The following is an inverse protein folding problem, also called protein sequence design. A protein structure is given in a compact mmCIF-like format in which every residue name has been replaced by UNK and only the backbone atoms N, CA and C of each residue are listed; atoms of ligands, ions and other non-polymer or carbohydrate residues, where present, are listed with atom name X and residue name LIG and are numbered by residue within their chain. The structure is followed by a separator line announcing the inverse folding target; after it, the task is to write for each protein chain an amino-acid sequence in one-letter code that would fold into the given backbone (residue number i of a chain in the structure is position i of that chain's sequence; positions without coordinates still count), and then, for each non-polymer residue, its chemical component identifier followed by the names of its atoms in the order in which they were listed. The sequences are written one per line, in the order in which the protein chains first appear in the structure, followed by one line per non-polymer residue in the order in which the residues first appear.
data_IF_542695483457
#
_entry.id   IF_542695483457
#
_cell.length_a   1.000
_cell.length_b   1.000
_cell.length_c   1.000
_cell.angle_alpha   90.00
_cell.angle_beta   90.00
_cell.angle_gamma   90.00
#
_symmetry.space_group_name_H-M   'P 1'
#
loop_
_entity.id
_entity.type
_entity.pdbx_description
1 polymer ?
#
# COMPACT_ATOMS: atom_id res chain seq x y z
N UNK A 1 22.39 -7.11 -25.82
CA UNK A 1 22.84 -6.81 -27.27
C UNK A 1 23.09 -5.69 -27.67
N UNK A 2 22.20 -4.67 -27.25
CA UNK A 2 22.48 -3.60 -27.69
C UNK A 2 23.40 -2.74 -27.71
N UNK A 3 24.42 -2.72 -26.55
CA UNK A 3 25.60 -2.16 -26.47
C UNK A 3 26.69 -2.75 -27.59
N UNK A 4 26.92 -4.02 -27.83
CA UNK A 4 28.24 -4.38 -28.92
C UNK A 4 27.43 -3.70 -29.95
N UNK A 5 26.13 -3.66 -30.62
CA UNK A 5 25.40 -3.46 -31.72
C UNK A 5 26.13 -2.00 -32.04
N UNK A 6 26.11 -1.30 -31.17
CA UNK A 6 26.21 0.27 -30.60
C UNK A 6 27.73 -0.02 -31.05
N UNK A 7 28.67 -0.60 -30.83
CA UNK A 7 30.34 -0.27 -30.68
C UNK A 7 30.48 -0.64 -32.35
N UNK A 8 29.70 -1.78 -32.58
CA UNK A 8 29.96 -1.99 -34.19
C UNK A 8 29.18 -1.12 -35.32
N UNK A 9 28.51 -0.46 -35.01
CA UNK A 9 27.39 0.59 -35.71
C UNK A 9 28.47 2.14 -35.46
N UNK A 10 29.23 2.20 -34.64
CA UNK A 10 30.11 3.04 -34.57
C UNK A 10 31.32 3.07 -34.97
N UNK A 11 31.93 2.01 -34.87
CA UNK A 11 32.95 1.78 -35.83
C UNK A 11 32.98 1.41 -37.32
N UNK A 12 32.14 0.88 -37.77
CA UNK A 12 31.65 1.19 -38.95
C UNK A 12 31.21 2.69 -39.85
N UNK A 13 30.42 3.32 -39.06
CA UNK A 13 30.75 4.92 -39.24
C UNK A 13 31.79 5.64 -39.50
N UNK A 14 32.47 4.89 -38.34
CA UNK A 14 34.18 5.90 -38.33
C UNK A 14 35.02 5.51 -39.75
N UNK A 15 34.41 4.08 -40.03
CA UNK A 15 35.41 3.44 -41.02
C UNK A 15 34.56 4.04 -42.61
N UNK A 16 33.40 4.31 -42.29
CA UNK A 16 33.09 5.19 -43.28
C UNK A 16 33.40 6.40 -43.63
N UNK A 17 33.64 7.32 -42.68
CA UNK A 17 34.27 8.63 -42.35
C UNK A 17 35.60 8.35 -42.66
N UNK A 18 36.85 8.01 -42.67
CA UNK A 18 37.38 7.71 -42.84
C UNK A 18 38.17 7.44 -44.63
N UNK A 19 37.39 6.28 -44.85
CA UNK A 19 36.98 6.28 -46.78
C UNK A 19 36.50 7.53 -47.75
N UNK A 20 35.55 8.59 -46.93
CA UNK A 20 35.41 9.25 -47.58
C UNK A 20 36.25 10.80 -48.08
N UNK A 21 36.84 10.58 -46.47
CA UNK A 21 38.22 11.95 -46.68
C UNK A 21 39.40 11.32 -47.36
N UNK A 22 39.54 9.91 -47.47
CA UNK A 22 40.66 9.20 -48.64
C UNK A 22 40.33 9.64 -50.06
N UNK A 23 38.61 9.00 -50.51
CA UNK A 23 38.15 9.48 -51.59
C UNK A 23 38.99 11.02 -51.86
N UNK A 24 38.24 11.75 -51.24
CA UNK A 24 38.31 13.13 -51.16
C UNK A 24 40.00 14.19 -51.36
N UNK A 25 40.93 13.34 -50.72
CA UNK A 25 42.04 13.65 -50.71
C UNK A 25 42.84 12.96 -51.74
N UNK A 26 42.49 12.13 -52.31
CA UNK A 26 42.86 11.07 -54.11
C UNK A 26 42.11 11.85 -54.67
N UNK A 27 40.50 12.60 -54.61
CA UNK A 27 39.95 13.64 -55.90
C UNK A 27 40.88 14.94 -55.61
N UNK A 28 41.78 15.45 -54.70
CA UNK A 28 41.96 16.77 -54.68
C UNK A 28 43.83 16.43 -54.53
N UNK A 29 44.45 15.33 -54.75
CA UNK A 29 45.42 14.86 -55.65
C UNK A 29 45.65 14.79 -56.92
N UNK A 30 44.51 14.15 -57.60
CA UNK A 30 44.37 13.89 -58.65
C UNK A 30 44.47 15.75 -59.86
N UNK A 31 43.57 16.63 -58.74
CA UNK A 31 43.52 18.16 -59.34
C UNK A 31 44.96 18.91 -59.51
N UNK A 32 45.67 18.36 -58.22
CA UNK A 32 46.80 18.56 -58.66
C UNK A 32 47.77 18.50 -59.16
N UNK A 33 48.06 16.94 -59.75
CA UNK A 33 48.79 16.60 -60.46
C UNK A 33 48.32 17.00 -61.97
N UNK A 34 46.96 17.03 -62.16
CA UNK A 34 46.31 17.65 -63.58
C UNK A 34 47.07 19.65 -63.73
N UNK A 35 47.25 20.23 -62.60
CA UNK A 35 47.50 21.77 -62.57
C UNK A 35 48.86 21.32 -62.57
N UNK A 36 49.68 20.91 -63.09
CA UNK A 36 51.13 20.82 -62.69
C UNK A 36 51.41 20.01 -64.36
N UNK A 37 52.62 20.80 -64.63
CA UNK A 37 53.40 20.72 -66.12
C UNK A 37 53.99 19.37 -66.07
N UNK A 38 54.95 19.12 -65.00
CA UNK A 38 55.63 17.68 -64.97
C UNK A 38 54.55 16.68 -64.50
N UNK A 39 53.70 17.03 -63.14
CA UNK A 39 53.11 15.99 -62.52
C UNK A 39 51.92 15.07 -63.70
N UNK A 40 51.27 16.08 -64.89
CA UNK A 40 49.73 15.77 -65.22
C UNK A 40 50.50 14.44 -65.84
N UNK A 41 51.50 13.95 -66.25
CA UNK A 41 51.98 12.81 -66.96
C UNK A 41 52.26 11.87 -66.21
N UNK A 42 52.07 11.35 -64.66
CA UNK A 42 52.44 10.85 -63.59
C UNK A 42 51.02 10.23 -63.52
N UNK A 43 51.16 8.89 -63.06
CA UNK A 43 50.05 8.45 -62.05
C UNK A 43 49.81 8.82 -61.04
N UNK A 44 48.52 9.08 -60.72
CA UNK A 44 47.99 9.39 -59.45
C UNK A 44 47.64 8.64 -58.37
N UNK A 45 48.60 8.61 -57.39
CA UNK A 45 48.10 7.60 -56.36
C UNK A 45 47.29 7.38 -55.64
N UNK A 46 46.33 5.79 -56.15
CA UNK A 46 45.25 5.89 -55.63
C UNK A 46 45.51 5.18 -54.20
N UNK A 47 44.55 6.41 -53.44
CA UNK A 47 44.57 6.00 -51.66
C UNK A 47 43.01 5.30 -51.31
N UNK A 48 43.45 4.33 -51.17
CA UNK A 48 42.12 3.58 -50.88
C UNK A 48 42.03 2.14 -49.94
N UNK A 49 40.95 2.21 -49.32
CA UNK A 49 41.25 0.58 -48.51
C UNK A 49 40.81 -0.10 -49.36
N UNK A 50 41.68 -1.38 -49.20
CA UNK A 50 41.14 -2.36 -50.14
C UNK A 50 40.39 -3.41 -49.71
N UNK A 51 41.11 -4.01 -48.75
CA UNK A 51 40.79 -5.07 -47.25
C UNK A 51 40.71 -4.46 -45.93
N UNK A 52 39.65 -4.18 -45.11
CA UNK A 52 40.00 -3.84 -43.97
C UNK A 52 39.66 -5.82 -42.96
N UNK A 53 40.46 -6.14 -42.05
CA UNK A 53 40.63 -6.86 -40.82
C UNK A 53 40.17 -6.47 -39.83
N UNK A 54 38.91 -6.40 -39.14
CA UNK A 54 38.87 -6.32 -38.04
C UNK A 54 38.82 -7.38 -36.60
N UNK A 55 39.44 -7.49 -35.88
CA UNK A 55 39.80 -8.56 -34.78
C UNK A 55 38.74 -7.50 -33.65
N UNK A 56 37.71 -7.76 -33.03
CA UNK A 56 36.81 -7.27 -32.00
C UNK A 56 37.07 -8.77 -30.58
N UNK A 57 38.21 -8.13 -29.61
CA UNK A 57 37.44 -8.60 -28.59
C UNK A 57 36.61 -8.36 -27.23
N UNK A 58 35.68 -9.46 -27.13
CA UNK A 58 34.80 -8.98 -25.93
C UNK A 58 35.10 -10.01 -24.85
N UNK A 59 34.56 -9.82 -23.67
CA UNK A 59 34.21 -10.88 -22.68
C UNK A 59 32.63 -10.69 -21.99
N UNK A 60 32.26 -11.39 -21.36
CA UNK A 60 31.32 -11.44 -20.97
C UNK A 60 31.35 -10.78 -19.22
N UNK A 61 30.97 -9.96 -19.00
CA UNK A 61 31.58 -9.49 -17.55
C UNK A 61 30.79 -10.23 -16.46
N UNK A 62 29.32 -9.94 -16.94
CA UNK A 62 27.85 -10.53 -15.93
C UNK A 62 26.93 -10.59 -16.51
N UNK A 63 26.30 -11.85 -16.13
CA UNK A 63 24.82 -12.14 -16.45
C UNK A 63 23.57 -11.72 -15.75
N UNK A 64 23.30 -10.39 -16.07
CA UNK A 64 22.03 -9.89 -15.44
C UNK A 64 20.55 -10.54 -15.35
N UNK A 65 20.03 -10.71 -15.18
CA UNK A 65 18.53 -11.35 -15.31
C UNK A 65 17.81 -10.21 -14.89
N UNK A 66 17.07 -9.67 -15.70
CA UNK A 66 16.51 -8.43 -15.19
C UNK A 66 14.88 -8.51 -15.87
N UNK A 67 13.90 -8.09 -14.68
CA UNK A 67 12.24 -8.16 -15.24
C UNK A 67 12.08 -7.17 -16.10
N UNK A 68 11.72 -7.28 -17.42
CA UNK A 68 11.69 -6.74 -18.11
C UNK A 68 9.80 -6.77 -18.37
N UNK A 69 9.35 -5.44 -18.23
CA UNK A 69 8.04 -5.50 -17.66
C UNK A 69 7.24 -5.08 -19.64
N UNK A 70 7.19 -6.31 -19.66
CA UNK A 70 6.13 -6.25 -21.36
C UNK A 70 4.85 -5.77 -20.67
N UNK A 71 4.13 -5.15 -21.92
CA UNK A 71 2.56 -5.18 -21.76
C UNK A 71 1.87 -6.04 -21.36
N UNK A 72 2.17 -7.55 -21.56
CA UNK A 72 1.55 -8.75 -21.23
C UNK A 72 1.71 -8.85 -19.50
N UNK A 73 3.18 -8.98 -19.35
CA UNK A 73 3.26 -8.72 -17.64
C UNK A 73 2.64 -7.38 -17.05
N UNK A 74 2.26 -6.19 -17.21
CA UNK A 74 1.48 -5.27 -16.97
C UNK A 74 -0.02 -5.36 -16.87
N UNK A 75 -0.26 -6.20 -17.70
CA UNK A 75 -1.96 -6.81 -17.97
C UNK A 75 -2.13 -7.58 -16.61
N UNK A 76 -1.39 -8.86 -16.35
CA UNK A 76 -1.25 -9.68 -15.26
C UNK A 76 -0.93 -9.26 -14.47
N UNK A 77 -0.51 -8.15 -13.59
CA UNK A 77 0.26 -7.55 -12.88
C UNK A 77 -1.85 -7.12 -12.49
N UNK A 78 -2.16 -6.26 -13.26
CA UNK A 78 -2.87 -5.40 -12.99
C UNK A 78 -4.12 -6.36 -12.44
N UNK A 79 -4.30 -7.30 -13.97
CA UNK A 79 -5.26 -8.32 -13.43
C UNK A 79 -5.31 -8.99 -11.63
N UNK A 80 -4.14 -9.51 -11.60
CA UNK A 80 -3.62 -9.98 -9.91
C UNK A 80 -4.30 -8.91 -8.85
N UNK A 81 -4.26 -7.54 -9.08
CA UNK A 81 -4.38 -6.54 -8.35
C UNK A 81 -5.76 -6.42 -8.01
N UNK A 82 -6.81 -6.22 -9.20
CA UNK A 82 -8.23 -5.88 -9.45
C UNK A 82 -9.04 -7.73 -8.83
N UNK A 83 -7.89 -8.67 -8.80
CA UNK A 83 -8.58 -10.39 -7.93
C UNK A 83 -8.04 -9.74 -6.57
N UNK A 84 -7.07 -9.49 -6.58
CA UNK A 84 -6.55 -9.82 -4.67
C UNK A 84 -7.32 -8.41 -4.09
N UNK A 85 -7.64 -7.22 -4.76
CA UNK A 85 -7.99 -6.56 -4.03
C UNK A 85 -9.90 -6.70 -3.68
N UNK A 86 -10.36 -7.09 -4.80
CA UNK A 86 -11.42 -8.00 -4.54
C UNK A 86 -12.05 -9.01 -3.28
N UNK A 87 -10.58 -10.14 -3.47
CA UNK A 87 -10.74 -11.10 -2.66
C UNK A 87 -10.61 -10.27 -0.54
N UNK A 88 -9.41 -9.43 -1.13
CA UNK A 88 -9.51 -8.90 0.30
C UNK A 88 -10.78 -8.19 1.03
N UNK A 89 -11.04 -7.05 0.01
CA UNK A 89 -12.90 -6.69 0.82
C UNK A 89 -13.97 -7.57 1.01
N UNK A 90 -13.59 -8.90 0.12
CA UNK A 90 -14.73 -9.71 0.74
C UNK A 90 -14.73 -10.51 2.25
N UNK A 91 -12.88 -10.95 1.90
CA UNK A 91 -12.95 -11.73 3.30
C UNK A 91 -12.91 -10.21 4.38
N UNK A 92 -12.40 -9.41 4.48
CA UNK A 92 -12.62 -8.11 5.76
C UNK A 92 -13.67 -8.07 6.00
N UNK A 93 -14.85 -7.53 5.07
CA UNK A 93 -16.46 -7.67 5.03
C UNK A 93 -17.05 -8.50 5.48
N UNK A 94 -16.44 -10.19 5.06
CA UNK A 94 -16.93 -11.39 5.97
C UNK A 94 -16.65 -11.59 7.30
N UNK A 95 -15.19 -11.13 8.23
CA UNK A 95 -14.77 -11.24 9.41
C UNK A 95 -15.05 -10.05 10.03
N UNK A 96 -15.55 -8.38 9.53
CA UNK A 96 -16.28 -7.69 9.75
C UNK A 96 -17.70 -7.85 10.33
N UNK A 97 -18.15 -8.35 9.82
CA UNK A 97 -20.10 -8.85 9.45
C UNK A 97 -20.11 -9.38 10.76
N UNK A 98 -19.29 -10.76 10.89
CA UNK A 98 -19.00 -11.68 12.40
C UNK A 98 -18.77 -10.71 13.68
N UNK A 99 -18.27 -10.03 13.72
CA UNK A 99 -17.69 -9.20 14.80
C UNK A 99 -19.24 -7.81 14.78
N UNK A 100 -19.33 -7.78 13.95
CA UNK A 100 -20.74 -6.52 14.21
C UNK A 100 -22.08 -7.15 15.05
N UNK A 101 -22.35 -8.56 13.98
CA UNK A 101 -23.49 -9.48 14.70
C UNK A 101 -23.13 -9.60 15.94
N UNK A 102 -21.95 -9.69 16.45
CA UNK A 102 -21.56 -10.74 17.73
C UNK A 102 -21.12 -9.37 19.06
N UNK A 103 -21.12 -8.50 18.61
CA UNK A 103 -20.51 -7.47 19.31
C UNK A 103 -21.85 -6.05 19.64
N UNK A 104 -22.47 -6.33 20.71
CA UNK A 104 -23.31 -4.97 21.19
C UNK A 104 -23.48 -3.82 20.33
N UNK A 105 -21.99 -2.97 20.78
CA UNK A 105 -21.65 -1.68 20.53
C UNK A 105 -21.71 -2.04 19.33
N UNK A 106 -21.86 -2.86 18.14
CA UNK A 106 -21.73 -2.56 16.51
C UNK A 106 -23.10 -2.87 16.19
N UNK A 107 -24.74 -3.46 16.97
CA UNK A 107 -25.49 -3.69 16.54
C UNK A 107 -25.89 -2.39 15.59
N UNK A 108 -26.12 -1.36 16.43
CA UNK A 108 -26.55 0.02 15.82
C UNK A 108 -26.11 0.12 14.39
N UNK A 109 -25.24 -0.07 14.09
CA UNK A 109 -24.66 0.03 12.65
C UNK A 109 -25.52 -0.78 11.66
N UNK A 110 -26.57 -1.58 11.89
CA UNK A 110 -27.86 -2.45 10.69
C UNK A 110 -27.37 -3.56 10.47
N UNK A 111 -28.10 -4.60 10.82
CA UNK A 111 -27.46 -6.29 9.77
C UNK A 111 -26.92 -6.10 8.50
N UNK A 112 -27.44 -5.03 7.91
CA UNK A 112 -26.83 -5.02 6.40
C UNK A 112 -25.25 -4.38 6.77
N UNK A 113 -24.52 -3.99 7.51
CA UNK A 113 -23.25 -3.55 7.87
C UNK A 113 -22.19 -4.68 8.15
N UNK A 114 -20.98 -5.19 7.21
CA UNK A 114 -20.71 -3.59 5.90
C UNK A 114 -21.59 -4.46 4.68
N UNK A 115 -21.97 -3.57 3.73
CA UNK A 115 -22.72 -3.62 2.97
C UNK A 115 -21.91 -4.10 1.56
N UNK A 116 -22.72 -4.19 0.73
CA UNK A 116 -21.98 -4.43 -0.88
C UNK A 116 -21.68 -3.65 -1.39
N UNK A 117 -22.24 -1.95 -1.23
CA UNK A 117 -21.49 -1.17 -1.54
C UNK A 117 -20.33 -0.68 -1.29
N UNK A 118 -20.14 -0.96 0.27
CA UNK A 118 -19.01 -0.72 1.23
C UNK A 118 -17.99 -1.38 0.67
N UNK A 119 -18.21 -2.81 0.24
CA UNK A 119 -16.50 -3.72 -0.37
C UNK A 119 -16.52 -3.30 -1.30
N UNK A 120 -16.80 -2.87 -2.87
CA UNK A 120 -16.96 -2.32 -3.72
C UNK A 120 -16.14 -1.09 -3.77
N UNK A 121 -16.44 -0.44 -2.87
CA UNK A 121 -15.81 1.35 -2.11
C UNK A 121 -14.47 0.52 -2.12
N UNK A 122 -14.13 -0.66 -1.09
CA UNK A 122 -12.88 -0.74 -0.12
C UNK A 122 -12.03 -1.59 -0.88
N UNK A 123 -12.69 -2.63 -2.00
CA UNK A 123 -11.67 -3.14 -3.54
C UNK A 123 -11.40 -1.97 -4.30
N UNK A 124 -12.19 -0.78 -4.64
CA UNK A 124 -11.48 0.18 -5.32
C UNK A 124 -10.26 0.56 -4.69
N UNK A 125 -10.80 1.32 -3.20
CA UNK A 125 -9.38 1.73 -2.73
C UNK A 125 -8.23 0.93 -2.20
N UNK A 126 -8.10 -0.47 -2.15
CA UNK A 126 -7.58 -1.17 -2.37
C UNK A 126 -6.58 -1.42 -3.18
N UNK A 127 -7.02 -1.32 -4.56
CA UNK A 127 -6.70 -1.42 -5.92
C UNK A 127 -6.01 -0.28 -6.29
N UNK A 128 -6.50 0.83 -6.30
CA UNK A 128 -5.51 2.32 -5.95
C UNK A 128 -4.05 1.80 -4.87
N UNK A 129 -4.50 1.36 -3.89
CA UNK A 129 -3.62 1.53 -2.97
C UNK A 129 -2.37 0.53 -3.80
N UNK A 130 -2.82 -0.52 -4.33
CA UNK A 130 -1.96 -1.48 -5.24
C UNK A 130 -1.61 -0.89 -6.57
N UNK A 131 -1.79 -0.28 -7.30
CA UNK A 131 -1.43 0.26 -8.43
C UNK A 131 -0.11 0.87 -8.34
N UNK A 132 0.22 1.44 -7.22
CA UNK A 132 1.81 1.64 -6.82
C UNK A 132 2.88 0.85 -7.44
N UNK A 133 2.59 -1.00 -7.03
CA UNK A 133 3.29 -1.87 -7.71
C UNK A 133 3.06 -2.01 -9.31
N UNK A 134 2.39 -1.38 -10.16
CA UNK A 134 2.90 -1.18 -11.37
C UNK A 134 4.30 -0.86 -11.98
N UNK A 135 4.89 -0.25 -11.06
CA UNK A 135 5.98 0.66 -11.39
C UNK A 135 6.92 0.09 -9.89
N UNK A 136 6.92 -1.31 -10.24
CA UNK A 136 7.90 -2.50 -9.44
C UNK A 136 9.53 -2.02 -9.78
N UNK A 137 9.82 -0.99 -9.31
CA UNK A 137 11.38 -0.41 -9.59
C UNK A 137 12.26 -2.32 -8.70
N UNK A 138 13.44 -1.80 -8.64
CA UNK A 138 14.19 -2.67 -8.86
C UNK A 138 14.17 -4.09 -7.29
N UNK A 139 13.43 -3.29 -6.72
CA UNK A 139 13.19 -4.02 -5.24
C UNK A 139 11.72 -4.20 -5.07
N UNK A 140 11.09 -5.18 -5.46
CA UNK A 140 9.60 -5.83 -5.59
C UNK A 140 9.52 -6.01 -3.72
N UNK A 141 10.39 -6.26 -3.29
CA UNK A 141 10.02 -6.62 -1.57
C UNK A 141 9.11 -5.48 -0.64
N UNK A 142 10.45 -4.20 -1.32
CA UNK A 142 10.23 -2.89 -1.05
C UNK A 142 8.88 -2.03 -1.17
N UNK A 143 8.68 -2.76 -2.46
CA UNK A 143 7.07 -1.76 -3.59
C UNK A 143 5.91 -2.65 -2.57
N UNK A 144 6.15 -3.98 -1.99
CA UNK A 144 4.84 -5.01 -1.27
C UNK A 144 4.78 -3.84 -0.35
N UNK A 145 5.98 -3.83 0.80
CA UNK A 145 5.91 -3.16 2.14
C UNK A 145 4.90 -1.91 1.80
N UNK A 146 5.38 -0.81 1.06
CA UNK A 146 4.83 0.14 0.96
C UNK A 146 3.44 0.33 0.58
N UNK A 147 2.93 -0.50 -0.36
CA UNK A 147 1.53 -0.82 -0.96
C UNK A 147 0.90 -1.48 0.40
N UNK A 148 1.47 -2.31 1.26
CA UNK A 148 0.77 -2.85 2.63
C UNK A 148 0.34 -1.59 3.88
N UNK A 149 1.05 -0.68 3.73
CA UNK A 149 1.38 0.68 4.53
C UNK A 149 -0.21 1.39 3.78
N UNK A 150 0.13 2.06 2.54
CA UNK A 150 -0.70 2.43 1.85
C UNK A 150 -2.29 1.55 1.93
N UNK A 151 -2.20 0.39 2.29
CA UNK A 151 -3.24 -0.45 2.00
C UNK A 151 -3.88 -0.10 3.47
N UNK A 152 -3.48 -0.13 4.81
CA UNK A 152 -3.67 -0.66 5.64
C UNK A 152 -4.05 1.23 6.17
N UNK A 153 -3.16 2.16 6.01
CA UNK A 153 -4.32 3.62 5.88
C UNK A 153 -5.12 3.68 5.33
N UNK A 154 -5.23 3.78 4.01
CA UNK A 154 -6.14 3.79 3.15
C UNK A 154 -7.56 3.49 4.04
N UNK A 155 -7.90 2.15 4.73
CA UNK A 155 -8.50 0.80 5.06
C UNK A 155 -9.13 1.63 6.22
N UNK A 156 -8.40 2.45 6.76
CA UNK A 156 -8.77 2.85 8.03
C UNK A 156 -9.58 4.08 8.24
N UNK A 157 -10.00 4.49 7.33
CA UNK A 157 -11.29 5.87 6.47
C UNK A 157 -12.66 4.88 6.50
N UNK A 158 -12.20 3.41 6.12
CA UNK A 158 -13.79 2.62 6.16
C UNK A 158 -14.32 2.18 7.09
N UNK A 159 -13.63 2.23 8.54
CA UNK A 159 -14.36 1.49 9.93
C UNK A 159 -14.93 2.73 10.44
N UNK A 160 -16.11 2.74 11.12
CA UNK A 160 -17.11 3.72 11.95
C UNK A 160 -16.03 3.88 13.19
N UNK A 161 -15.84 5.02 13.39
CA UNK A 161 -15.18 5.80 14.91
C UNK A 161 -16.13 5.11 16.25
N UNK A 162 -15.95 4.22 16.58
CA UNK A 162 -16.44 4.30 18.18
C UNK A 162 -15.22 4.60 19.04
N UNK A 163 -16.10 5.36 20.34
CA UNK A 163 -15.19 5.82 21.11
C UNK A 163 -15.76 5.40 22.23
N UNK A 164 -15.41 4.71 23.05
CA UNK A 164 -15.21 3.74 24.14
C UNK A 164 -14.35 4.50 25.57
N UNK A 165 -15.07 4.31 27.01
CA UNK A 165 -14.83 4.05 28.54
C UNK A 165 -15.44 2.81 28.71
N UNK A 166 -14.98 2.89 30.11
CA UNK A 166 -15.70 1.49 31.01
C UNK A 166 -17.12 1.70 31.31
N UNK A 167 -17.28 2.78 31.11
CA UNK A 167 -18.84 3.55 31.62
C UNK A 167 -19.92 3.96 30.53
N UNK A 168 -19.42 4.58 29.54
CA UNK A 168 -20.08 5.17 28.40
C UNK A 168 -19.46 5.09 27.25
N UNK A 169 -20.14 4.52 25.71
CA UNK A 169 -19.44 4.57 24.67
C UNK A 169 -20.19 5.49 23.91
N UNK A 170 -19.76 6.27 22.41
CA UNK A 170 -20.19 6.62 21.64
C UNK A 170 -20.26 5.84 20.73
N UNK A 171 -21.42 5.51 19.91
CA UNK A 171 -21.23 4.46 18.74
C UNK A 171 -22.19 5.07 17.40
N UNK A 172 -21.78 5.00 16.25
CA UNK A 172 -22.39 5.31 15.14
C UNK A 172 -23.27 4.33 14.85
N UNK A 173 -24.39 5.03 14.15
CA UNK A 173 -25.40 4.41 13.91
C UNK A 173 -25.65 4.29 12.12
N UNK A 174 -26.67 3.66 11.84
CA UNK A 174 -26.73 3.29 10.11
C UNK A 174 -27.09 4.65 9.19
N UNK A 175 -27.77 5.43 9.85
CA UNK A 175 -27.29 7.00 9.25
C UNK A 175 -26.33 7.58 9.22
N UNK A 176 -25.61 7.35 9.97
CA UNK A 176 -23.99 7.61 10.24
C UNK A 176 -23.88 8.98 10.62
N UNK A 177 -25.05 9.10 12.01
CA UNK A 177 -24.87 9.99 12.96
C UNK A 177 -24.44 9.15 14.25
N UNK A 178 -24.52 9.46 14.97
CA UNK A 178 -23.85 8.99 16.45
C UNK A 178 -24.71 9.10 18.11
N UNK A 179 -24.81 8.53 18.53
CA UNK A 179 -25.43 8.36 20.12
C UNK A 179 -24.78 7.66 21.11
N UNK A 180 -24.86 8.19 22.36
CA UNK A 180 -24.17 7.83 23.23
C UNK A 180 -24.65 6.93 23.90
N UNK A 181 -23.81 5.75 24.55
CA UNK A 181 -24.98 4.68 25.36
C UNK A 181 -23.72 4.69 26.45
N UNK A 182 -24.59 4.09 27.52
CA UNK A 182 -23.59 3.34 28.94
C UNK A 182 -23.58 2.29 28.29
N UNK A 183 -22.39 1.86 29.37
CA UNK A 183 -21.59 0.39 28.91
C UNK A 183 -21.63 -0.46 30.57
N UNK A 184 -22.10 -1.77 30.41
CA UNK A 184 -22.07 -2.35 31.62
C UNK A 184 -20.61 -2.91 31.96
N UNK A 185 -20.05 -3.95 33.39
CA UNK A 185 -19.18 -4.26 33.44
C UNK A 185 -18.13 -5.10 32.46
N UNK A 186 -19.47 -5.32 31.43
CA UNK A 186 -18.49 -6.66 30.14
C UNK A 186 -18.70 -5.59 28.88
N UNK A 187 -18.54 -4.52 28.89
CA UNK A 187 -18.78 -4.17 27.80
C UNK A 187 -20.29 -3.52 27.14
N UNK A 188 -21.15 -4.35 27.58
CA UNK A 188 -22.82 -4.36 27.24
C UNK A 188 -23.42 -2.69 27.31
N UNK A 189 -24.58 -2.61 26.17
CA UNK A 189 -24.84 -1.53 26.05
C UNK A 189 -26.15 -2.12 27.20
N UNK A 190 -25.80 -1.78 28.45
CA UNK A 190 -27.21 -0.69 29.61
C UNK A 190 -28.09 0.33 29.28
N UNK A 191 -28.23 1.27 28.86
CA UNK A 191 -28.64 2.45 28.48
C UNK A 191 -28.51 3.28 26.98
N UNK A 192 -29.66 3.79 26.52
CA UNK A 192 -28.88 4.50 25.62
C UNK A 192 -29.21 6.23 25.65
N UNK A 193 -28.63 7.20 25.30
CA UNK A 193 -29.45 8.53 25.69
C UNK A 193 -30.12 8.30 24.54
N UNK A 194 -31.08 9.39 24.06
CA UNK A 194 -32.51 9.57 23.61
C UNK A 194 -32.12 10.82 22.91
N UNK A 195 -30.81 11.06 22.10
CA UNK A 195 -30.34 12.25 20.88
C UNK A 195 -29.50 11.59 20.43
N UNK A 196 -29.63 12.13 19.44
CA UNK A 196 -29.21 11.42 18.16
C UNK A 196 -28.05 12.86 17.37
N UNK A 197 -26.82 12.35 17.55
CA UNK A 197 -25.86 13.56 17.58
C UNK A 197 -25.54 13.54 15.61
N UNK A 198 -25.38 14.70 14.95
CA UNK A 198 -24.94 15.01 14.01
C UNK A 198 -23.20 14.66 13.70
N UNK A 199 -22.46 15.17 14.53
CA UNK A 199 -20.80 14.48 14.39
C UNK A 199 -20.26 14.00 16.03
N UNK A 200 -19.64 13.49 15.87
CA UNK A 200 -18.65 13.16 17.07
C UNK A 200 -18.21 13.65 18.07
N UNK A 201 -18.19 15.17 17.65
CA UNK A 201 -17.70 16.29 18.72
C UNK A 201 -18.73 16.26 19.59
N UNK A 202 -19.89 16.83 18.73
CA UNK A 202 -20.80 17.08 20.00
C UNK A 202 -21.60 15.84 21.09
N UNK A 203 -21.29 14.59 20.28
CA UNK A 203 -22.01 13.52 20.91
C UNK A 203 -20.46 13.63 22.04
N UNK A 204 -19.28 13.33 21.81
CA UNK A 204 -17.98 13.74 22.89
C UNK A 204 -18.02 14.16 23.85
N UNK A 205 -18.51 15.98 23.38
CA UNK A 205 -18.88 17.23 24.55
C UNK A 205 -19.90 16.66 25.75
N UNK A 206 -20.82 16.05 25.15
CA UNK A 206 -21.92 15.57 26.18
C UNK A 206 -21.61 14.27 26.59
N UNK A 207 -20.82 13.41 26.25
CA UNK A 207 -20.62 12.42 26.60
C UNK A 207 -19.34 12.66 27.79
N UNK A 208 -18.90 13.76 27.95
CA UNK A 208 -17.96 14.20 29.15
C UNK A 208 -18.17 15.06 29.92
N UNK A 209 -19.38 15.96 29.72
CA UNK A 209 -20.08 16.05 31.06
C UNK A 209 -20.62 15.41 31.66
N UNK A 210 -21.72 14.24 31.02
CA UNK A 210 -22.40 12.85 31.61
C UNK A 210 -20.98 12.15 32.30
N UNK A 211 -19.50 11.33 31.50
CA UNK A 211 -18.71 10.69 32.22
C UNK A 211 -18.34 11.37 33.45
N UNK A 212 -18.49 12.96 33.49
CA UNK A 212 -17.10 14.08 34.46
C UNK A 212 -19.19 14.12 35.45
N UNK A 213 -20.13 14.37 35.59
CA UNK A 213 -21.28 13.92 36.35
C UNK A 213 -21.38 12.50 37.27
N UNK A 214 -20.93 11.72 36.30
CA UNK A 214 -21.14 10.50 37.03
C UNK A 214 -20.17 10.49 37.81
N UNK A 215 -18.33 10.25 37.88
CA UNK A 215 -17.72 10.28 38.05
C UNK A 215 -17.67 11.36 39.83
N UNK A 216 -18.43 12.20 39.55
CA UNK A 216 -18.66 13.36 40.58
C UNK A 216 -19.54 13.08 41.84
N UNK A 217 -20.94 11.98 41.29
CA UNK A 217 -21.59 11.78 41.78
C UNK A 217 -22.69 12.88 41.70
N UNK A 218 -23.18 13.59 41.10
CA UNK A 218 -23.55 14.86 40.50
C UNK A 218 -25.01 14.52 39.85
N UNK A 219 -25.44 13.75 39.64
CA UNK A 219 -26.55 12.71 38.61
C UNK A 219 -27.68 13.45 39.66
N UNK A 220 -28.88 13.48 38.97
CA UNK A 220 -30.21 13.65 39.78
C UNK A 220 -31.09 12.69 38.42
N UNK A 221 -31.74 11.82 39.25
CA UNK A 221 -33.15 11.04 38.42
C UNK A 221 -33.85 12.36 38.97
N UNK A 222 -34.83 12.67 37.26
CA UNK A 222 -35.42 13.85 37.30
C UNK A 222 -36.87 13.24 37.36
N UNK A 223 -36.91 12.47 36.28
CA UNK A 223 -38.06 12.19 35.82
C UNK A 223 -37.63 10.61 35.61
N UNK A 224 -38.92 9.40 36.16
CA UNK A 224 -39.03 8.23 35.14
C UNK A 224 -39.73 7.52 34.77
N UNK A 225 -40.09 7.11 33.78
CA UNK A 225 -41.85 6.72 33.51
C UNK A 225 -41.54 5.25 32.81
N UNK A 226 -42.42 4.48 33.14
CA UNK A 226 -42.28 3.23 31.93
C UNK A 226 -42.99 3.05 30.74
N UNK A 227 -42.42 2.65 29.98
CA UNK A 227 -43.51 3.14 28.28
C UNK A 227 -43.50 1.66 28.09
N UNK A 228 -44.88 1.67 28.21
CA UNK A 228 -45.72 0.24 28.09
C UNK A 228 -45.70 0.26 26.39
N UNK A 229 -45.84 0.64 25.75
CA UNK A 229 -46.07 0.40 24.24
C UNK A 229 -44.71 0.07 23.71
N UNK A 230 -43.83 0.70 23.52
CA UNK A 230 -42.14 0.94 23.25
C UNK A 230 -41.52 -0.49 24.19
N UNK A 231 -42.08 -1.19 25.20
CA UNK A 231 -41.21 -2.06 26.03
C UNK A 231 -39.50 -1.11 26.32
N UNK A 232 -39.58 0.47 26.72
CA UNK A 232 -38.60 0.60 27.18
C UNK A 232 -39.13 1.73 28.11
N UNK A 233 -38.06 1.49 29.18
CA UNK A 233 -38.42 2.62 30.47
C UNK A 233 -37.64 3.61 30.35
N UNK A 234 -38.19 5.23 30.10
CA UNK A 234 -37.20 5.95 29.98
C UNK A 234 -37.26 7.06 31.32
N UNK A 235 -36.37 7.62 30.94
CA UNK A 235 -35.54 8.71 32.38
C UNK A 235 -34.60 9.88 31.86
N UNK A 236 -35.33 10.76 32.80
CA UNK A 236 -34.73 12.02 32.70
C UNK A 236 -33.43 12.64 33.60
N UNK A 237 -32.26 12.62 33.24
CA UNK A 237 -30.99 12.74 33.96
C UNK A 237 -30.53 14.50 33.69
N UNK A 238 -30.55 14.88 35.21
CA UNK A 238 -29.49 16.18 35.06
C UNK A 238 -28.54 15.77 35.54
N UNK A 239 -27.29 16.33 34.71
CA UNK A 239 -25.96 16.50 34.95
C UNK A 239 -25.77 18.26 35.01
N UNK A 240 -25.62 18.71 35.97
CA UNK A 240 -25.00 20.13 36.31
C UNK A 240 -26.17 21.02 35.40
N UNK A 241 -26.25 21.57 34.55
CA UNK A 241 -27.16 22.62 33.73
C UNK A 241 -27.80 21.80 31.96
N UNK A 242 -27.34 20.46 32.27
CA UNK A 242 -27.27 19.89 31.40
C UNK A 242 -28.77 18.58 31.48
N UNK A 243 -29.50 18.18 30.68
CA UNK A 243 -30.57 17.45 31.40
C UNK A 243 -30.74 16.19 29.35
N UNK A 244 -30.44 15.38 30.15
CA UNK A 244 -30.53 14.01 29.21
C UNK A 244 -31.65 12.88 29.27
N UNK A 245 -32.11 12.88 27.75
CA UNK A 245 -33.07 11.41 27.86
C UNK A 245 -32.31 10.41 27.50
N UNK A 246 -32.92 9.44 28.81
CA UNK A 246 -32.02 7.96 28.34
C UNK A 246 -33.26 7.33 28.39
N UNK A 247 -32.73 5.64 27.56
CA UNK A 247 -34.32 4.83 27.31
C UNK A 247 -32.81 3.64 27.36
N UNK A 248 -33.99 2.46 28.59
CA UNK A 248 -33.12 1.21 29.20
C UNK A 248 -34.94 0.20 28.47
N UNK A 249 -34.46 -0.71 27.88
CA UNK A 249 -35.17 -1.94 27.47
C UNK A 249 -35.52 -2.51 28.90
N UNK A 250 -37.16 -2.40 29.38
CA UNK A 250 -37.82 -2.93 30.38
C UNK A 250 -37.16 -4.04 31.08
N UNK A 251 -37.69 -5.25 30.28
CA UNK A 251 -36.82 -5.82 30.52
C UNK A 251 -35.74 -6.20 31.76
N UNK A 252 -34.67 -4.90 31.64
CA UNK A 252 -33.55 -4.83 32.52
C UNK A 252 -33.80 -4.29 34.10
N UNK A 253 -34.90 -3.56 33.94
CA UNK A 253 -35.35 -3.03 35.10
C UNK A 253 -36.14 -3.87 36.05
N UNK A 254 -36.96 -4.72 35.41
CA UNK A 254 -37.49 -5.67 36.33
C UNK A 254 -38.78 -5.12 37.08
N UNK A 255 -39.20 -5.54 37.96
CA UNK A 255 -40.11 -5.00 38.81
C UNK A 255 -40.29 -3.90 39.90
N UNK A 256 -38.32 -3.32 40.10
CA UNK A 256 -38.29 -2.77 40.64
C UNK A 256 -39.34 -1.06 40.18
N UNK A 257 -39.00 0.17 40.87
CA UNK A 257 -39.49 1.14 40.44
C UNK A 257 -38.23 1.70 39.70
N UNK A 258 -38.76 2.20 38.44
CA UNK A 258 -37.35 2.33 37.34
C UNK A 258 -36.29 3.54 37.78
N UNK A 259 -36.76 4.37 38.92
CA UNK A 259 -36.03 5.54 39.45
C UNK A 259 -34.78 5.21 40.39
N UNK A 260 -35.52 3.81 40.84
CA UNK A 260 -34.34 3.25 41.86
C UNK A 260 -33.14 2.57 41.26
N UNK A 261 -33.79 1.89 40.27
CA UNK A 261 -32.67 1.03 39.76
C UNK A 261 -32.02 1.72 38.63
N UNK A 262 -32.52 3.12 38.31
CA UNK A 262 -31.06 4.09 37.68
C UNK A 262 -30.17 4.52 38.84
N UNK A 263 -30.77 5.17 39.80
CA UNK A 263 -29.67 5.77 40.56
C UNK A 263 -28.77 4.86 41.30
N UNK A 264 -29.22 3.12 40.87
CA UNK A 264 -27.74 2.08 41.21
C UNK A 264 -27.21 2.14 40.26
N UNK A 265 -27.68 2.28 39.18
CA UNK A 265 -26.84 1.95 37.65
C UNK A 265 -25.80 2.87 37.99
N UNK A 266 -26.30 4.41 38.09
CA UNK A 266 -25.45 5.26 37.99
C UNK A 266 -24.25 5.02 39.69
N UNK A 267 -24.66 4.99 40.35
CA UNK A 267 -23.50 4.45 41.62
C UNK A 267 -22.55 3.40 41.33
N UNK A 268 -22.94 2.02 40.49
CA UNK A 268 -22.10 1.17 39.95
C UNK A 268 -21.24 1.58 38.85
N UNK A 269 -21.50 2.50 37.98
CA UNK A 269 -20.78 3.31 37.35
C UNK A 269 -19.85 4.28 37.62
N UNK A 270 -20.13 4.97 38.99
CA UNK A 270 -19.45 5.51 39.65
C UNK A 270 -18.09 4.99 40.02
N UNK A 271 -18.49 3.38 40.71
CA UNK A 271 -17.14 3.01 41.08
C UNK A 271 -16.36 2.81 40.01
N UNK A 272 -17.19 1.90 38.84
CA UNK A 272 -15.51 1.57 37.89
C UNK A 272 -15.00 2.76 37.71
N UNK A 273 -15.73 3.70 37.17
CA UNK A 273 -14.85 4.87 37.14
C UNK A 273 -13.61 5.26 37.82
N UNK A 274 -13.96 4.89 39.29
CA UNK A 274 -12.86 5.67 40.07
C UNK A 274 -12.37 4.36 40.31
N UNK A 275 -12.05 3.48 39.72
CA UNK A 275 -11.71 1.84 40.42
C UNK A 275 -11.65 1.33 38.65
N UNK A 276 -10.68 1.33 37.84
CA UNK A 276 -11.00 0.79 36.55
C UNK A 276 -10.62 -0.58 36.75
N UNK A 277 -11.66 -1.50 36.20
CA UNK A 277 -11.47 -3.15 36.08
C UNK A 277 -10.97 -3.33 35.33
N UNK A 278 -9.34 -4.04 35.42
CA UNK A 278 -8.80 -4.02 33.87
C UNK A 278 -9.55 -6.09 33.72
N UNK A 279 -10.25 -5.82 33.03
CA UNK A 279 -10.23 -7.20 32.07
C UNK A 279 -9.70 -6.78 30.65
N UNK A 280 -8.54 -8.08 30.73
CA UNK A 280 -7.87 -8.44 29.51
C UNK A 280 -8.76 -9.18 28.91
N UNK A 281 -8.58 -8.61 27.45
CA UNK A 281 -9.95 -9.26 26.76
C UNK A 281 -9.49 -10.70 26.64
N UNK A 282 -10.36 -11.69 26.39
CA UNK A 282 -10.32 -13.09 26.09
C UNK A 282 -9.81 -13.39 24.76
N UNK A 283 -9.42 -12.25 23.62
CA UNK A 283 -8.72 -12.60 22.80
C UNK A 283 -7.63 -12.46 22.48
N UNK A 284 -6.61 -12.07 23.78
CA UNK A 284 -5.59 -11.66 24.07
C UNK A 284 -4.75 -12.57 24.84
N UNK A 285 -5.75 -13.36 25.59
CA UNK A 285 -5.00 -14.79 26.33
C UNK A 285 -4.61 -16.24 25.56
N UNK A 286 -4.52 -15.93 24.04
CA UNK A 286 -4.07 -17.01 23.19
C UNK A 286 -2.62 -17.15 22.76
N UNK A 287 -1.70 -16.18 23.85
CA UNK A 287 -0.53 -16.08 24.07
C UNK A 287 0.43 -16.23 24.76
N UNK A 288 1.04 -17.40 25.11
CA UNK A 288 1.85 -17.42 26.66
C UNK A 288 2.47 -16.24 27.30
N UNK A 289 2.09 -15.68 28.64
CA UNK A 289 2.81 -14.57 28.85
C UNK A 289 4.25 -14.60 28.62
N UNK A 290 5.34 -14.09 27.96
CA UNK A 290 6.77 -14.06 28.49
C UNK A 290 6.49 -12.91 29.83
N UNK A 291 6.64 -13.62 30.73
CA UNK A 291 6.81 -13.36 32.22
C UNK A 291 8.01 -13.01 32.15
N UNK A 292 9.10 -12.10 32.09
CA UNK A 292 9.77 -12.28 32.41
C UNK A 292 11.61 -11.14 31.97
N UNK A 293 10.71 -10.07 31.97
CA UNK A 293 12.26 -8.92 32.40
C UNK A 293 11.61 -8.06 33.14
N UNK A 294 12.27 -7.55 34.46
CA UNK A 294 11.83 -6.64 35.47
C UNK A 294 12.23 -5.15 35.41
N UNK A 295 10.94 -3.89 35.30
CA UNK A 295 11.07 -2.96 35.03
C UNK A 295 10.26 -2.02 36.63
N UNK A 296 10.45 -1.99 37.45
CA UNK A 296 10.09 -1.62 38.24
C UNK A 296 9.61 0.13 38.04
N UNK A 297 8.10 0.57 37.79
CA UNK A 297 7.58 1.71 37.94
C UNK A 297 6.73 1.68 39.16
N UNK A 298 7.07 2.69 40.29
CA UNK A 298 6.08 2.86 40.87
C UNK A 298 4.39 3.21 40.42
N UNK A 299 3.81 3.10 40.90
CA UNK A 299 2.15 3.45 40.18
C UNK A 299 2.39 5.08 40.88
N UNK A 300 2.07 5.92 39.21
CA UNK A 300 1.50 7.04 39.77
C UNK A 300 0.02 7.11 39.40
N UNK A 301 -0.16 8.11 40.47
CA UNK A 301 -2.17 8.26 40.50
C UNK A 301 -3.00 8.26 39.35
N UNK A 302 -3.84 7.52 39.94
CA UNK A 302 -5.03 7.34 38.88
C UNK A 302 -4.90 8.26 38.39
N UNK A 303 -4.49 9.30 37.19
CA UNK A 303 -5.48 10.01 35.54
C UNK A 303 -6.46 9.65 35.57
N UNK A 304 -7.83 11.20 36.23
CA UNK A 304 -8.84 11.06 36.12
C UNK A 304 -9.57 9.79 34.69
N UNK A 305 -10.43 9.02 35.04
CA UNK A 305 -11.12 8.00 33.97
C UNK A 305 -12.28 8.45 32.71
N UNK A 306 -12.05 9.84 32.68
CA UNK A 306 -12.65 10.60 31.58
C UNK A 306 -12.13 10.51 30.29
N UNK A 307 -11.35 9.66 29.98
CA UNK A 307 -10.26 9.51 28.52
C UNK A 307 -11.56 8.68 27.59
N UNK A 308 -12.29 8.91 27.28
CA UNK A 308 -12.69 7.92 26.04
C UNK A 308 -12.05 7.77 24.51
N UNK A 309 -11.40 6.32 24.31
CA UNK A 309 -10.67 5.88 23.46
C UNK A 309 -11.27 5.18 22.21
N UNK A 310 -10.57 5.68 21.47
CA UNK A 310 -11.16 4.78 20.07
C UNK A 310 -10.79 3.39 19.78
N UNK A 311 -11.95 2.65 19.74
CA UNK A 311 -12.28 1.22 19.46
C UNK A 311 -11.57 1.16 18.53
N UNK A 312 -10.71 0.30 18.16
CA UNK A 312 -9.52 -0.13 17.12
C UNK A 312 -9.87 -1.73 16.85
N UNK A 313 -11.10 -2.01 17.31
CA UNK A 313 -11.62 -3.87 16.79
C UNK A 313 -11.47 -3.77 15.68
N UNK A 314 -12.42 -3.27 14.91
CA UNK A 314 -12.26 -3.14 13.32
C UNK A 314 -11.33 -2.70 12.47
N UNK A 315 -10.36 -2.09 12.82
CA UNK A 315 -9.21 -1.45 12.43
C UNK A 315 -8.50 -2.65 12.29
N UNK A 316 -8.23 -3.57 13.55
CA UNK A 316 -7.48 -4.58 13.76
C UNK A 316 -7.86 -5.69 12.99
N UNK A 317 -9.19 -6.02 12.65
CA UNK A 317 -9.07 -6.69 11.94
C UNK A 317 -8.80 -6.79 10.34
N UNK A 318 -8.74 -5.92 9.72
CA UNK A 318 -8.62 -5.56 8.40
C UNK A 318 -7.08 -5.51 8.42
N UNK A 319 -6.43 -5.32 9.37
CA UNK A 319 -5.03 -4.80 9.49
C UNK A 319 -4.19 -6.43 9.26
N UNK A 320 -4.80 -7.27 10.24
CA UNK A 320 -4.69 -8.67 10.12
C UNK A 320 -4.98 -9.40 9.15
N UNK A 321 -6.08 -9.18 8.40
CA UNK A 321 -6.93 -10.06 7.09
C UNK A 321 -5.57 -9.46 5.55
N UNK A 322 -5.05 -8.22 5.67
CA UNK A 322 -4.19 -7.34 4.82
C UNK A 322 -2.79 -8.84 5.52
N UNK A 323 -2.15 -8.24 6.44
CA UNK A 323 -0.86 -8.76 6.87
C UNK A 323 -1.22 -10.40 6.51
N UNK A 324 -2.70 -11.30 6.85
CA UNK A 324 -2.21 -12.78 6.20
C UNK A 324 -2.06 -12.54 5.17
N UNK A 325 -2.78 -12.09 4.35
CA UNK A 325 -2.68 -12.41 2.66
C UNK A 325 -1.53 -11.31 1.46
N UNK A 326 -0.55 -10.86 2.38
CA UNK A 326 0.33 -10.19 2.00
C UNK A 326 1.12 -11.33 1.23
N UNK A 327 1.58 -12.35 2.12
CA UNK A 327 2.76 -13.62 1.20
C UNK A 327 2.01 -14.33 0.45
N UNK A 328 0.50 -14.46 -0.30
CA UNK A 328 -0.40 -14.94 -0.67
C UNK A 328 0.02 -14.02 -2.28
N UNK A 329 0.19 -12.35 -2.38
CA UNK A 329 0.23 -11.19 -3.36
C UNK A 329 1.61 -11.74 -3.48
N UNK A 330 2.70 -11.41 -2.42
CA UNK A 330 4.22 -11.65 -2.82
C UNK A 330 4.60 -12.92 -3.61
N UNK A 331 3.70 -13.73 -3.55
CA UNK A 331 4.37 -15.15 -4.49
C UNK A 331 3.51 -14.92 -6.02
N UNK A 332 2.54 -14.18 -5.83
CA UNK A 332 2.22 -14.24 -6.92
C UNK A 332 2.98 -12.89 -7.88
N UNK A 333 3.29 -11.58 -7.28
CA UNK A 333 3.95 -10.82 -8.13
C UNK A 333 5.54 -11.73 -8.51
N UNK A 334 5.96 -12.06 -7.37
CA UNK A 334 7.12 -12.60 -7.99
C UNK A 334 7.24 -13.94 -8.73
N UNK A 335 6.11 -14.59 -8.78
CA UNK A 335 6.06 -15.53 -10.17
C UNK A 335 6.15 -14.63 -11.43
N UNK A 336 4.99 -13.67 -11.81
CA UNK A 336 5.06 -12.70 -12.64
C UNK A 336 6.32 -12.35 -13.38
N UNK A 337 6.91 -11.58 -12.00
CA UNK A 337 8.56 -11.31 -12.29
C UNK A 337 9.13 -12.25 -12.90
N UNK A 338 9.20 -13.78 -12.33
CA UNK A 338 10.46 -14.63 -12.92
C UNK A 338 10.28 -14.92 -14.34
N UNK A 339 8.81 -15.25 -14.76
CA UNK A 339 8.21 -15.47 -16.11
C UNK A 339 8.35 -14.49 -16.74
N UNK A 340 8.89 -13.28 -16.36
CA UNK A 340 9.41 -12.53 -17.42
C UNK A 340 10.74 -11.68 -17.65
N UNK A 341 11.77 -12.80 -16.54
CA UNK A 341 12.91 -12.15 -17.00
C UNK A 341 14.25 -12.31 -18.14
N UNK A 342 14.44 -11.11 -18.96
CA UNK A 342 14.76 -11.33 -19.69
C UNK A 342 16.97 -11.17 -19.14
N UNK A 343 17.60 -12.28 -19.43
CA UNK A 343 19.39 -12.40 -19.50
C UNK A 343 19.71 -11.42 -20.32
N UNK A 344 20.21 -10.41 -19.73
CA UNK A 344 21.16 -9.25 -20.43
C UNK A 344 22.09 -9.36 -20.27
N UNK A 345 23.48 -9.91 -21.33
CA UNK A 345 24.40 -9.84 -20.85
C UNK A 345 25.43 -8.49 -20.55
N UNK A 346 25.90 -8.23 -19.54
CA UNK A 346 27.22 -6.92 -20.01
C UNK A 346 28.23 -7.36 -20.22
N UNK A 347 28.92 -6.74 -21.51
CA UNK A 347 30.14 -7.68 -22.26
C UNK A 347 30.97 -6.00 -22.13
N UNK A 348 32.56 -6.35 -22.20
CA UNK A 348 33.21 -5.73 -21.87
C UNK A 348 34.06 -5.73 -23.36
N UNK A 349 34.48 -4.42 -23.81
CA UNK A 349 35.17 -4.36 -24.96
C UNK A 349 36.26 -3.54 -24.70
N UNK A 350 36.63 -3.05 -23.40
CA UNK A 350 37.31 -2.03 -23.34
C UNK A 350 38.86 -3.04 -23.22
N UNK A 351 40.28 -2.97 -23.32
CA UNK A 351 41.48 -3.29 -23.67
C UNK A 351 41.74 -3.71 -22.15
N UNK A 352 41.55 -2.73 -21.12
CA UNK A 352 42.21 -2.99 -19.79
C UNK A 352 41.98 -3.41 -19.25
N UNK A 353 40.31 -3.40 -19.47
CA UNK A 353 39.53 -4.81 -18.77
C UNK A 353 39.93 -6.22 -19.64
N UNK A 354 39.82 -5.91 -20.87
CA UNK A 354 40.10 -7.33 -21.39
C UNK A 354 41.27 -8.10 -20.44
N UNK A 355 42.44 -7.55 -20.66
CA UNK A 355 43.83 -7.70 -20.22
C UNK A 355 43.75 -8.31 -18.47
N UNK A 356 42.79 -8.13 -17.91
CA UNK A 356 42.95 -8.54 -16.55
C UNK A 356 41.47 -9.74 -16.51
N UNK A 357 41.18 -10.48 -17.28
CA UNK A 357 40.33 -11.34 -17.78
C UNK A 357 41.35 -12.74 -18.20
N UNK A 358 40.83 -14.02 -18.11
CA UNK A 358 41.15 -15.36 -18.20
C UNK A 358 40.88 -15.13 -20.07
N UNK A 359 41.48 -15.83 -20.52
CA UNK A 359 41.60 -16.32 -22.02
C UNK A 359 40.57 -17.07 -22.09
N UNK A 360 40.21 -18.10 -21.28
CA UNK A 360 38.68 -18.85 -21.21
C UNK A 360 37.67 -18.06 -21.31
N UNK A 361 37.74 -16.83 -21.16
CA UNK A 361 36.17 -15.87 -21.05
C UNK A 361 36.16 -15.08 -21.94
N UNK A 362 37.08 -14.89 -22.82
CA UNK A 362 37.26 -14.00 -23.77
C UNK A 362 36.85 -14.87 -25.13
N UNK A 363 35.89 -13.97 -26.35
CA UNK A 363 35.40 -14.53 -27.38
C UNK A 363 35.88 -13.15 -28.33
N UNK A 364 36.36 -13.59 -29.69
CA UNK A 364 36.76 -12.99 -31.37
C UNK A 364 35.75 -12.84 -31.74
N UNK A 365 35.25 -11.22 -32.22
CA UNK A 365 34.33 -11.67 -33.11
C UNK A 365 35.53 -10.97 -34.60
N UNK A 366 35.63 -11.65 -35.54
CA UNK A 366 36.13 -11.62 -36.75
C UNK A 366 35.93 -11.08 -38.09
N UNK A 367 36.13 -10.05 -38.59
CA UNK A 367 35.07 -10.04 -39.72
C UNK A 367 35.86 -9.01 -40.23
N UNK A 368 35.65 -9.06 -41.74
CA UNK A 368 36.92 -8.87 -43.06
C UNK A 368 35.86 -7.91 -44.09
N UNK A 369 36.19 -7.20 -44.04
CA UNK A 369 35.37 -5.65 -45.20
C UNK A 369 36.17 -5.85 -46.41
N UNK A 370 35.53 -5.92 -47.58
CA UNK A 370 36.27 -6.03 -49.17
C UNK A 370 35.95 -4.23 -48.87
N UNK A 371 36.75 -3.71 -50.22
CA UNK A 371 36.38 -2.98 -50.85
C UNK A 371 35.20 -2.51 -51.48
N UNK A 372 34.38 -3.66 -51.88
CA UNK A 372 33.37 -4.23 -52.56
C UNK A 372 31.84 -3.69 -51.49
N UNK A 373 32.37 -3.85 -50.29
CA UNK A 373 31.20 -3.81 -49.01
C UNK A 373 30.91 -2.50 -48.69
N UNK A 374 31.76 -1.51 -49.31
CA UNK A 374 31.68 0.10 -48.74
C UNK A 374 31.20 0.91 -49.83
N UNK A 375 30.69 0.25 -50.71
CA UNK A 375 29.63 1.07 -52.34
C UNK A 375 28.79 1.53 -51.50
N UNK A 376 28.24 2.82 -51.51
CA UNK A 376 27.39 3.24 -51.52
C UNK A 376 26.01 2.65 -52.38
N UNK A 377 25.08 2.31 -52.02
CA UNK A 377 23.91 1.44 -52.73
C UNK A 377 23.46 3.24 -53.06
N UNK A 378 23.12 3.61 -53.75
CA UNK A 378 22.54 4.65 -54.73
C UNK A 378 21.36 3.73 -54.98
N UNK A 379 20.22 4.61 -54.08
CA UNK A 379 18.94 3.63 -54.37
C UNK A 379 18.09 3.90 -55.47
N UNK A 380 19.30 4.12 -56.40
CA UNK A 380 18.88 2.75 -57.76
C UNK A 380 19.81 2.00 -58.55
N UNK A 381 19.78 0.83 -58.59
CA UNK A 381 21.00 -0.31 -58.77
C UNK A 381 21.32 -0.06 -60.07
N UNK A 382 22.29 0.63 -60.42
CA UNK A 382 23.08 0.54 -61.52
C UNK A 382 24.90 0.68 -60.95
N UNK A 383 25.10 0.11 -61.29
CA UNK A 383 26.61 -0.02 -60.94
C UNK A 383 26.80 0.85 -61.88
N UNK A 384 28.26 1.87 -61.08
CA UNK A 384 28.71 2.98 -61.76
C UNK A 384 29.73 2.40 -62.43
N UNK A 385 29.69 2.15 -63.78
CA UNK A 385 31.12 2.48 -64.52
C UNK A 385 32.15 3.47 -64.56
N UNK A 386 33.04 3.36 -63.52
CA UNK A 386 34.34 4.20 -64.35
C UNK A 386 35.43 3.25 -64.19
#
# INVERSE_FOLDING_TARGET
MSQLNQIIASLLSDINEAKSKADESSRNLAQSYAADDILRYFPVPKIGIQNLEIELKYAIEAVEEKPVQSSQSQQRLTALMDSFSGQIAKEIRSEVAKVTQSTEIYKKLGSDYPSSSWEVNLSNVLKESLSKLNRLEEDPGKSIRLAEDSMIKSTADFFPVVYKSESIGIIPTDSGNYQIVGLDTNGKVDFSINKVYATDREALSDAKVLTSAISAKKIEVVEAKRDVASKLDLAKLKAGNQEFSIEIESQKVGAVQPKVFFENAFKEKNVVLNAPIRTVPTWVSGRPSLSGVGGANRPTAPEPAANLKEDLTLKQISDAVIKKKLPELELAVSKILDENKITTLKIAVEADKLKQLKPENMATIKFTLTGNDFTLLDDEGQQSII
#
